data_IF_108769809877
#
_entry.id   IF_108769809877
#
_cell.length_a   1.000
_cell.length_b   1.000
_cell.length_c   1.000
_cell.angle_alpha   90.00
_cell.angle_beta   90.00
_cell.angle_gamma   90.00
#
_symmetry.space_group_name_H-M   'P 1'
#
loop_
_entity.id
_entity.type
_entity.pdbx_description
1 polymer ?
#
# COMPACT_ATOMS: atom_id res chain seq x y z
N UNK A 1 14.43 -53.30 -21.62
CA UNK A 1 14.59 -52.48 -20.59
C UNK A 1 14.57 -50.83 -20.18
N UNK A 2 14.89 -50.59 -21.89
CA UNK A 2 15.56 -48.77 -21.94
C UNK A 2 14.26 -47.80 -21.96
N UNK A 3 13.10 -48.04 -22.37
CA UNK A 3 11.93 -47.41 -22.59
C UNK A 3 11.35 -46.90 -21.07
N UNK A 4 11.91 -47.34 -19.96
CA UNK A 4 11.07 -46.87 -18.89
C UNK A 4 11.88 -45.76 -18.15
N UNK A 5 13.10 -45.89 -18.23
CA UNK A 5 14.31 -44.74 -17.70
C UNK A 5 14.08 -43.33 -18.61
N UNK A 6 14.17 -43.62 -19.76
CA UNK A 6 13.82 -42.55 -20.84
C UNK A 6 12.37 -41.92 -20.55
N UNK A 7 11.47 -42.13 -20.58
CA UNK A 7 9.98 -41.85 -19.66
C UNK A 7 10.05 -40.87 -18.72
N UNK A 8 10.86 -41.48 -17.77
CA UNK A 8 11.30 -40.83 -16.76
C UNK A 8 11.67 -39.70 -16.62
N UNK A 9 12.97 -39.83 -17.23
CA UNK A 9 13.96 -38.56 -17.57
C UNK A 9 13.18 -37.14 -18.34
N UNK A 10 12.28 -37.71 -18.99
CA UNK A 10 11.36 -36.67 -19.54
C UNK A 10 10.36 -35.78 -18.89
N UNK A 11 9.76 -36.85 -18.07
CA UNK A 11 8.95 -35.94 -17.00
C UNK A 11 9.63 -35.62 -15.77
N UNK A 12 10.61 -35.82 -15.41
CA UNK A 12 11.58 -35.18 -14.64
C UNK A 12 12.14 -33.80 -15.15
N UNK A 13 12.40 -33.83 -16.14
CA UNK A 13 12.67 -32.72 -17.18
C UNK A 13 11.70 -31.38 -17.36
N UNK A 14 10.30 -32.05 -17.60
CA UNK A 14 8.98 -31.45 -17.25
C UNK A 14 9.03 -30.69 -16.41
N UNK A 15 8.98 -31.22 -15.42
CA UNK A 15 8.61 -30.90 -13.90
C UNK A 15 9.72 -29.62 -13.51
N UNK A 16 10.77 -30.06 -13.28
CA UNK A 16 12.24 -28.78 -13.37
C UNK A 16 12.12 -27.76 -14.30
N UNK A 17 11.36 -27.81 -15.57
CA UNK A 17 11.20 -26.28 -15.96
C UNK A 17 9.82 -25.71 -15.59
N UNK A 18 8.87 -26.45 -14.97
CA UNK A 18 7.51 -25.93 -13.97
C UNK A 18 7.45 -25.16 -13.47
N UNK A 19 8.68 -25.55 -12.71
CA UNK A 19 9.19 -24.82 -11.05
C UNK A 19 10.05 -23.67 -11.38
N UNK A 20 10.84 -23.68 -12.44
CA UNK A 20 11.62 -22.81 -12.61
C UNK A 20 10.36 -21.64 -13.13
N UNK A 21 9.71 -21.86 -14.27
CA UNK A 21 8.84 -20.78 -14.99
C UNK A 21 7.55 -20.52 -13.46
N UNK A 22 7.41 -21.17 -12.36
CA UNK A 22 6.33 -20.92 -11.21
C UNK A 22 7.36 -19.69 -10.19
N UNK A 23 8.53 -20.09 -10.00
CA UNK A 23 9.72 -19.06 -9.17
C UNK A 23 10.04 -17.83 -10.20
N UNK A 24 10.25 -17.82 -11.47
CA UNK A 24 10.10 -16.56 -12.05
C UNK A 24 8.91 -15.74 -12.14
N UNK A 25 7.58 -16.30 -12.37
CA UNK A 25 6.95 -16.13 -12.66
C UNK A 25 6.51 -15.54 -10.95
N UNK A 26 6.85 -15.97 -9.89
CA UNK A 26 6.32 -15.50 -8.35
C UNK A 26 7.41 -14.31 -8.20
N UNK A 27 8.92 -14.20 -8.81
CA UNK A 27 9.57 -13.45 -7.96
C UNK A 27 8.99 -11.72 -9.72
N UNK A 28 8.33 -12.13 -10.46
CA UNK A 28 7.90 -11.10 -11.36
C UNK A 28 6.65 -10.52 -10.43
N UNK A 29 6.11 -11.17 -9.99
CA UNK A 29 4.79 -10.85 -8.96
C UNK A 29 4.99 -9.71 -8.31
N UNK A 30 6.48 -10.63 -7.07
CA UNK A 30 6.91 -9.66 -6.05
C UNK A 30 7.39 -8.22 -6.51
N UNK A 31 8.09 -8.42 -7.54
CA UNK A 31 8.68 -6.98 -8.21
C UNK A 31 7.75 -5.65 -8.82
N UNK A 32 6.60 -5.98 -8.87
CA UNK A 32 5.28 -5.60 -9.63
C UNK A 32 4.53 -4.98 -7.65
N UNK A 33 5.07 -5.64 -6.80
CA UNK A 33 4.58 -5.43 -5.41
C UNK A 33 5.34 -4.14 -4.93
N UNK A 34 6.28 -4.57 -4.86
CA UNK A 34 7.93 -3.74 -4.65
C UNK A 34 7.93 -2.47 -5.54
N UNK A 35 7.15 -2.13 -6.54
CA UNK A 35 7.08 -1.21 -7.67
C UNK A 35 5.82 -0.08 -7.13
N UNK A 36 4.92 -1.04 -7.24
CA UNK A 36 3.47 -0.53 -5.92
C UNK A 36 3.50 0.05 -5.13
N UNK A 37 4.34 -0.49 -3.87
CA UNK A 37 4.56 0.33 -2.61
C UNK A 37 5.62 1.18 -2.51
N UNK A 38 6.45 1.47 -3.90
CA UNK A 38 7.45 2.54 -4.00
C UNK A 38 6.33 3.86 -4.37
N UNK A 39 5.62 3.52 -5.45
CA UNK A 39 4.40 4.02 -5.71
C UNK A 39 3.53 4.62 -5.05
N UNK A 40 2.89 3.94 -4.20
CA UNK A 40 2.35 4.44 -2.69
C UNK A 40 3.42 5.66 -2.06
N UNK A 41 4.46 5.58 -2.05
CA UNK A 41 5.37 6.12 -0.88
C UNK A 41 5.29 7.65 -2.05
N UNK A 42 5.73 7.34 -3.43
CA UNK A 42 5.98 8.29 -4.40
C UNK A 42 4.34 9.67 -3.73
N UNK A 43 3.16 8.76 -3.93
CA UNK A 43 2.10 9.90 -3.95
C UNK A 43 1.99 10.20 -2.45
N UNK A 44 2.01 9.66 -1.56
CA UNK A 44 1.69 10.37 -0.60
C UNK A 44 2.97 11.50 0.27
N UNK A 45 4.18 11.30 -0.24
CA UNK A 45 5.16 12.65 -0.50
C UNK A 45 4.64 13.45 -1.88
N UNK A 46 4.20 13.24 -1.95
CA UNK A 46 3.46 14.56 -3.51
C UNK A 46 3.29 15.70 -2.85
N UNK A 47 3.71 16.97 -3.65
CA UNK A 47 3.45 18.01 -3.30
C UNK A 47 2.10 18.14 -3.22
N UNK A 48 1.56 19.33 -2.17
CA UNK A 48 -0.17 19.88 -2.55
C UNK A 48 0.15 20.69 -3.85
N UNK A 49 -1.20 20.69 -4.53
CA UNK A 49 -1.79 21.72 -5.90
C UNK A 49 -1.51 22.84 -4.96
N UNK A 50 -0.97 24.28 -6.14
CA UNK A 50 -0.88 25.39 -6.01
C UNK A 50 -1.86 25.96 -5.23
N UNK A 51 -3.07 25.66 -5.58
CA UNK A 51 -4.43 26.24 -5.46
C UNK A 51 -4.70 25.77 -3.90
N UNK A 52 -4.52 24.63 -3.12
CA UNK A 52 -5.03 24.38 -1.77
C UNK A 52 -3.42 25.11 -1.11
N UNK A 53 -2.56 25.39 -1.48
CA UNK A 53 -1.14 26.12 -0.62
C UNK A 53 -1.66 27.05 -0.82
N UNK A 54 -2.47 28.12 -2.03
CA UNK A 54 -2.92 29.06 -1.92
C UNK A 54 -4.44 29.34 -0.82
N UNK A 55 -5.06 28.75 -0.88
CA UNK A 55 -6.25 28.45 0.25
C UNK A 55 -5.32 28.38 1.75
N UNK A 56 -4.87 27.16 2.10
CA UNK A 56 -4.17 27.30 3.01
C UNK A 56 -3.14 28.83 3.66
N UNK A 57 -2.49 29.71 2.42
CA UNK A 57 -1.88 30.49 2.93
C UNK A 57 -3.06 31.73 3.31
N UNK A 58 -4.27 31.59 2.59
CA UNK A 58 -5.24 32.85 3.27
C UNK A 58 -5.72 32.60 3.93
N UNK A 59 -6.15 30.69 4.53
CA UNK A 59 -6.98 30.31 6.09
C UNK A 59 -5.96 31.06 6.76
N UNK A 60 -4.01 30.87 7.21
CA UNK A 60 -3.33 31.07 8.09
C UNK A 60 -3.43 32.54 7.97
N UNK A 61 -3.23 33.86 7.04
CA UNK A 61 -3.41 35.22 6.88
C UNK A 61 -4.41 35.66 7.61
N UNK A 62 -5.57 34.85 7.07
CA UNK A 62 -7.04 35.16 7.96
C UNK A 62 -6.92 34.68 9.63
N UNK A 63 -6.38 33.99 9.88
CA UNK A 63 -6.31 33.35 11.40
C UNK A 63 -5.29 34.04 12.25
N UNK A 64 -4.02 34.71 11.05
CA UNK A 64 -3.39 35.64 12.05
C UNK A 64 -4.01 37.36 12.56
N UNK A 65 -4.64 37.50 11.44
CA UNK A 65 -5.27 38.72 11.51
C UNK A 65 -6.24 38.58 12.02
N UNK A 66 -7.16 37.68 12.28
CA UNK A 66 -8.37 37.97 13.39
C UNK A 66 -7.63 37.91 15.07
N UNK A 67 -6.36 37.07 15.08
CA UNK A 67 -6.14 37.10 16.35
C UNK A 67 -4.94 38.56 16.80
N UNK A 68 -5.19 39.70 15.73
CA UNK A 68 -4.47 41.06 15.95
C UNK A 68 -5.77 41.71 16.55
N UNK A 69 -7.12 41.20 16.16
CA UNK A 69 -8.27 42.44 16.07
C UNK A 69 -8.39 42.29 18.27
N UNK A 70 -7.82 41.10 18.70
CA UNK A 70 -7.84 41.28 19.86
C UNK A 70 -6.98 42.23 20.84
N UNK A 71 -5.93 42.82 20.19
CA UNK A 71 -5.39 44.30 20.95
C UNK A 71 -5.60 45.46 20.04
N UNK A 72 -5.99 45.43 18.91
CA UNK A 72 -6.91 46.83 18.64
C UNK A 72 -7.85 47.15 19.54
N UNK A 73 -8.69 46.11 20.14
CA UNK A 73 -9.62 46.52 21.45
C UNK A 73 -8.54 47.14 22.65
N UNK A 74 -7.65 46.76 23.02
CA UNK A 74 -6.91 47.18 23.99
C UNK A 74 -6.05 48.10 23.88
N UNK A 75 -5.64 48.67 22.56
CA UNK A 75 -5.89 50.01 22.57
C UNK A 75 -6.60 51.12 22.34
N UNK A 76 -7.85 50.58 21.66
CA UNK A 76 -9.40 51.62 21.81
C UNK A 76 -10.32 51.68 23.52
N UNK A 77 -9.55 51.14 24.29
CA UNK A 77 -9.84 51.39 25.59
C UNK A 77 -8.90 52.18 26.45
N UNK A 78 -7.61 52.62 25.71
CA UNK A 78 -7.18 53.60 26.44
C UNK A 78 -6.96 54.94 26.00
N UNK A 79 -8.01 55.40 25.17
CA UNK A 79 -8.40 56.71 24.59
C UNK A 79 -9.56 57.28 25.82
N UNK A 80 -9.83 56.32 26.50
CA UNK A 80 -10.48 56.81 27.93
C UNK A 80 -12.00 57.07 28.00
N UNK A 81 -13.04 56.29 27.03
CA UNK A 81 -14.52 55.92 26.97
C UNK A 81 -14.74 54.68 27.01
N UNK A 82 -14.13 53.79 27.10
CA UNK A 82 -15.09 52.30 27.38
C UNK A 82 -14.35 52.05 28.38
N UNK A 83 -15.36 50.32 28.49
CA UNK A 83 -15.21 50.38 30.08
C UNK A 83 -13.73 50.03 29.97
N UNK A 84 -12.86 50.11 30.85
CA UNK A 84 -11.81 49.60 31.81
C UNK A 84 -11.54 48.32 31.92
N UNK A 85 -10.81 47.48 31.22
CA UNK A 85 -10.31 46.38 31.01
C UNK A 85 -8.99 46.71 31.90
N UNK A 86 -8.87 46.18 32.92
CA UNK A 86 -7.35 46.51 33.87
C UNK A 86 -6.68 45.78 33.74
N UNK A 87 -5.80 46.29 32.28
CA UNK A 87 -4.35 45.89 31.82
C UNK A 87 -3.18 45.97 33.20
N UNK A 88 -3.08 44.88 33.38
CA UNK A 88 -2.16 45.18 35.00
C UNK A 88 -0.89 44.97 33.95
N UNK A 89 0.14 45.75 33.32
CA UNK A 89 1.17 46.19 33.01
C UNK A 89 2.25 45.18 33.55
N UNK A 90 1.96 44.57 35.10
CA UNK A 90 3.38 43.64 35.87
C UNK A 90 3.09 42.40 35.79
N UNK A 91 1.87 41.70 34.93
CA UNK A 91 1.39 40.72 35.00
C UNK A 91 1.50 40.20 33.48
N UNK A 92 2.05 40.90 33.02
CA UNK A 92 2.41 40.96 31.19
C UNK A 92 3.93 39.84 30.98
N UNK A 93 4.69 39.66 32.24
CA UNK A 93 5.81 38.92 32.14
C UNK A 93 5.72 37.30 31.62
N UNK A 94 4.80 36.78 31.67
CA UNK A 94 4.87 35.72 30.98
C UNK A 94 3.95 34.74 30.04
N UNK A 95 3.66 36.22 29.40
CA UNK A 95 3.36 35.57 27.76
C UNK A 95 4.66 36.24 27.39
N UNK A 96 5.15 34.95 26.93
CA UNK A 96 6.75 35.49 25.74
C UNK A 96 6.42 36.83 24.87
N UNK A 97 7.56 37.29 24.28
CA UNK A 97 7.24 37.95 23.47
C UNK A 97 7.32 37.83 22.35
N UNK A 98 6.01 37.12 22.24
CA UNK A 98 5.67 36.72 20.76
C UNK A 98 5.72 37.79 19.38
N UNK A 99 6.79 38.10 18.85
CA UNK A 99 7.10 39.01 17.74
C UNK A 99 5.51 39.00 17.26
N UNK A 100 5.05 40.08 17.77
CA UNK A 100 3.84 40.75 17.30
C UNK A 100 3.37 41.59 15.79
N UNK A 101 4.69 41.81 15.50
CA UNK A 101 5.09 42.20 13.92
C UNK A 101 4.58 41.08 12.57
N UNK A 102 4.83 40.20 12.79
CA UNK A 102 3.59 38.92 12.41
C UNK A 102 2.35 39.20 11.89
N UNK A 103 1.54 39.27 12.92
CA UNK A 103 0.54 39.31 12.97
C UNK A 103 -0.01 40.84 12.68
N UNK A 104 0.56 41.74 12.97
CA UNK A 104 0.47 43.45 12.43
C UNK A 104 0.45 42.73 10.93
N UNK A 105 1.37 42.83 10.10
CA UNK A 105 1.67 42.48 8.44
C UNK A 105 0.17 41.49 8.15
N UNK A 106 -0.05 40.85 8.74
CA UNK A 106 -1.03 39.84 8.49
C UNK A 106 -2.57 40.61 8.38
N UNK A 107 -2.85 41.46 9.65
CA UNK A 107 -3.86 42.47 8.99
C UNK A 107 -3.75 43.30 8.17
N UNK A 108 -2.77 44.24 8.17
CA UNK A 108 -2.21 45.77 7.42
C UNK A 108 -1.92 45.45 5.83
N UNK A 109 -1.48 44.34 5.97
CA UNK A 109 -0.43 44.09 3.87
C UNK A 109 -0.90 42.46 4.10
N UNK A 110 -1.88 41.92 4.02
CA UNK A 110 -2.45 40.84 3.92
C UNK A 110 -2.00 40.27 2.05
N UNK A 111 -2.37 41.18 1.08
CA UNK A 111 -1.69 40.59 0.28
C UNK A 111 -0.11 40.50 -0.43
N UNK A 112 0.52 41.06 0.41
CA UNK A 112 1.68 41.77 0.15
C UNK A 112 2.66 40.63 0.86
N UNK A 113 1.98 39.98 1.75
CA UNK A 113 2.45 38.44 2.78
C UNK A 113 2.50 37.56 1.41
N UNK A 114 0.87 37.52 1.28
CA UNK A 114 0.37 36.04 0.26
C UNK A 114 1.57 35.97 -0.84
N UNK A 115 1.17 37.21 -1.69
CA UNK A 115 2.51 37.10 -2.57
C UNK A 115 4.02 36.71 -2.56
N UNK A 116 3.89 37.39 -1.60
CA UNK A 116 5.85 36.70 -0.86
C UNK A 116 5.85 35.16 -0.73
N UNK A 117 4.89 34.57 -0.10
CA UNK A 117 4.71 33.12 0.04
C UNK A 117 4.30 32.72 -0.85
N UNK A 118 3.23 32.65 -1.41
CA UNK A 118 3.20 32.18 -3.36
C UNK A 118 4.44 32.30 -4.02
N UNK A 119 5.25 33.46 -4.31
CA UNK A 119 6.27 33.37 -4.70
C UNK A 119 7.28 31.89 -4.26
N UNK A 120 7.41 31.52 -3.02
CA UNK A 120 8.58 31.08 -2.30
C UNK A 120 7.67 29.91 -2.37
N UNK A 121 6.41 29.61 -2.44
CA UNK A 121 5.76 27.97 -2.65
C UNK A 121 5.67 27.72 -4.36
N UNK A 122 5.92 28.67 -5.57
CA UNK A 122 6.08 28.07 -6.15
C UNK A 122 7.28 27.95 -6.57
N UNK A 123 8.34 28.39 -6.32
CA UNK A 123 9.82 28.22 -6.15
C UNK A 123 9.49 26.71 -6.17
N UNK A 124 9.47 26.49 -4.74
CA UNK A 124 9.43 24.81 -4.13
C UNK A 124 8.59 23.73 -4.36
N UNK A 125 7.61 24.38 -5.24
CA UNK A 125 6.72 23.28 -6.43
C UNK A 125 7.48 22.69 -7.55
N UNK A 126 7.84 24.51 -8.53
CA UNK A 126 8.47 23.96 -9.67
C UNK A 126 9.52 22.80 -9.49
N UNK A 127 10.13 22.45 -8.48
CA UNK A 127 11.39 21.31 -8.28
C UNK A 127 10.45 20.25 -7.97
N UNK A 128 9.44 20.08 -7.55
CA UNK A 128 8.82 18.87 -6.91
C UNK A 128 8.48 17.98 -7.69
N UNK A 129 8.58 16.53 -7.91
CA UNK A 129 8.75 15.59 -8.70
C UNK A 129 6.96 15.21 -9.23
N UNK A 130 6.19 15.19 -8.02
CA UNK A 130 4.47 15.41 -8.60
C UNK A 130 4.28 16.22 -7.56
N UNK A 131 2.80 16.81 -8.29
CA UNK A 131 2.16 17.61 -7.29
C UNK A 131 0.43 17.02 -7.71
N UNK A 132 -0.40 17.47 -6.74
CA UNK A 132 -1.57 16.16 -6.59
C UNK A 132 -2.45 16.63 -5.61
N UNK A 133 -3.49 17.65 -6.33
CA UNK A 133 -4.25 17.53 -5.02
C UNK A 133 -4.85 16.82 -4.06
N UNK A 134 -5.37 17.08 -2.79
CA UNK A 134 -5.85 16.23 -1.99
C UNK A 134 -6.80 15.05 -2.40
N UNK A 135 -8.16 15.38 -3.42
CA UNK A 135 -8.64 14.65 -3.85
C UNK A 135 -7.97 13.64 -5.07
N UNK A 136 -7.23 14.18 -5.81
CA UNK A 136 -6.71 12.84 -6.75
C UNK A 136 -6.04 12.05 -5.77
N UNK A 137 -5.34 12.61 -5.03
CA UNK A 137 -4.22 11.47 -4.03
C UNK A 137 -4.73 10.88 -3.05
N UNK A 138 -5.91 10.85 -2.69
CA UNK A 138 -6.98 10.03 -1.92
C UNK A 138 -7.48 8.98 -2.43
N UNK A 139 -8.11 9.31 -4.04
CA UNK A 139 -8.05 8.35 -5.57
C UNK A 139 -7.44 7.83 -5.52
N UNK A 140 -5.86 7.82 -6.23
CA UNK A 140 -4.74 7.59 -6.90
C UNK A 140 -4.33 6.66 -5.60
N UNK A 141 -4.32 7.12 -3.96
CA UNK A 141 -3.69 5.95 -3.28
C UNK A 141 -4.99 4.89 -2.65
N UNK A 142 -6.32 5.30 -2.72
CA UNK A 142 -7.02 4.23 -2.88
C UNK A 142 -7.12 3.23 -4.06
N UNK A 143 -6.96 3.70 -4.81
CA UNK A 143 -6.63 2.64 -6.39
C UNK A 143 -5.53 1.81 -6.02
N UNK A 144 -3.97 2.67 -5.89
CA UNK A 144 -2.93 1.71 -5.81
C UNK A 144 -3.33 0.92 -4.63
N UNK A 145 -3.42 1.02 -3.66
CA UNK A 145 -4.00 -0.17 -2.12
C UNK A 145 -4.79 -1.09 -2.51
N UNK A 146 -5.86 -0.85 -3.40
CA UNK A 146 -6.60 -1.86 -3.82
C UNK A 146 -5.92 -2.66 -4.98
N UNK A 147 -5.06 -2.29 -5.98
CA UNK A 147 -4.43 -3.38 -6.55
C UNK A 147 -3.14 -4.02 -5.72
N UNK A 148 -2.54 -3.27 -4.84
CA UNK A 148 -1.46 -3.88 -4.21
C UNK A 148 -2.37 -4.88 -2.84
N UNK A 149 -3.36 -4.96 -2.95
CA UNK A 149 -3.86 -6.31 -1.99
C UNK A 149 -4.47 -7.42 -3.01
N UNK A 150 -4.95 -6.76 -4.17
CA UNK A 150 -5.01 -7.99 -5.22
C UNK A 150 -4.04 -8.58 -5.81
N UNK A 151 -2.71 -7.97 -6.01
CA UNK A 151 -1.52 -8.95 -5.96
C UNK A 151 -0.66 -9.40 -5.10
N UNK A 152 -1.32 -9.03 -3.45
CA UNK A 152 -0.50 -9.80 -2.38
C UNK A 152 -1.59 -10.97 -2.18
N UNK A 153 -3.16 -11.17 -2.76
CA UNK A 153 -4.20 -11.93 -2.39
C UNK A 153 -3.69 -12.90 -3.68
N UNK A 154 -3.22 -12.44 -4.89
CA UNK A 154 -2.69 -13.19 -5.98
C UNK A 154 -1.36 -13.90 -5.59
N UNK A 155 -0.51 -13.52 -4.86
CA UNK A 155 0.60 -13.92 -4.36
C UNK A 155 0.27 -15.24 -3.44
N UNK A 156 -0.30 -14.87 -2.51
CA UNK A 156 -0.98 -15.81 -1.98
C UNK A 156 -1.41 -17.24 -2.10
N UNK A 157 -2.31 -16.52 -2.96
CA UNK A 157 -3.07 -18.27 -3.70
C UNK A 157 -1.60 -19.48 -5.01
N UNK A 158 -1.21 -18.33 -5.62
CA UNK A 158 -0.07 -19.19 -6.08
C UNK A 158 1.05 -20.34 -5.05
N UNK A 159 1.34 -19.57 -3.83
CA UNK A 159 1.56 -20.16 -2.42
C UNK A 159 1.20 -20.99 -2.12
N UNK A 160 0.09 -21.43 -2.08
CA UNK A 160 -0.97 -22.02 -1.95
C UNK A 160 -0.79 -23.15 -2.89
N UNK A 161 -1.06 -22.74 -3.90
CA UNK A 161 -1.01 -23.87 -4.75
C UNK A 161 -0.01 -24.74 -4.91
N UNK A 162 0.99 -24.20 -4.85
CA UNK A 162 2.29 -24.49 -4.90
C UNK A 162 2.54 -25.30 -3.46
N UNK A 163 2.14 -25.19 -2.41
CA UNK A 163 2.36 -25.80 -1.18
C UNK A 163 1.27 -27.39 -1.09
N UNK A 164 0.61 -26.86 -1.62
CA UNK A 164 -0.39 -28.33 -2.38
C UNK A 164 0.31 -29.12 -3.18
N UNK A 165 1.06 -28.58 -3.71
CA UNK A 165 1.73 -29.39 -4.83
C UNK A 165 3.08 -30.14 -4.62
N UNK A 166 3.26 -29.58 -3.34
CA UNK A 166 4.51 -30.12 -2.05
C UNK A 166 5.51 -29.28 -2.73
N UNK A 167 5.17 -28.30 -2.88
CA UNK A 167 6.67 -27.31 -3.28
C UNK A 167 6.76 -26.20 -2.02
N UNK A 168 8.06 -26.31 -1.33
CA UNK A 168 7.88 -25.56 0.21
C UNK A 168 8.33 -24.27 -0.44
N UNK A 169 7.80 -22.79 -0.30
CA UNK A 169 7.79 -21.25 -0.78
C UNK A 169 7.78 -20.91 0.26
N UNK A 170 8.73 -19.94 0.63
CA UNK A 170 8.77 -19.13 1.86
C UNK A 170 8.00 -17.33 1.52
N UNK A 171 7.21 -17.34 2.51
CA UNK A 171 6.56 -16.24 2.32
C UNK A 171 7.01 -14.80 3.05
N UNK A 172 6.30 -13.77 2.35
CA UNK A 172 7.34 -12.55 2.84
C UNK A 172 6.67 -12.22 4.35
N UNK A 173 7.44 -11.40 4.63
CA UNK A 173 7.66 -11.45 6.39
C UNK A 173 6.69 -10.19 6.21
N UNK A 174 6.12 -9.05 5.21
CA UNK A 174 5.83 -8.02 5.52
C UNK A 174 4.58 -7.91 4.38
N UNK A 175 3.93 -9.35 4.05
CA UNK A 175 2.72 -9.45 3.48
C UNK A 175 1.80 -9.10 4.40
N UNK A 176 0.81 -8.41 3.64
CA UNK A 176 -0.74 -7.79 4.78
C UNK A 176 -1.23 -9.43 5.36
N UNK A 177 -1.63 -9.29 6.46
CA UNK A 177 -2.75 -10.82 6.86
C UNK A 177 -3.76 -10.55 6.48
N UNK A 178 -4.49 -9.59 5.69
CA UNK A 178 -5.64 -10.06 5.53
C UNK A 178 -5.63 -10.42 4.19
N UNK A 179 -4.13 -10.22 3.13
CA UNK A 179 -4.32 -11.28 1.75
C UNK A 179 -4.10 -12.61 2.27
N UNK A 180 -3.47 -12.88 3.22
CA UNK A 180 -3.43 -14.41 3.77
C UNK A 180 -4.42 -14.94 3.92
N UNK A 181 -5.20 -14.26 5.06
CA UNK A 181 -6.24 -14.99 5.08
C UNK A 181 -7.36 -15.03 4.21
N UNK A 182 -7.34 -14.11 3.18
CA UNK A 182 -8.40 -14.31 2.22
C UNK A 182 -8.47 -15.30 1.05
N UNK A 183 -7.56 -16.09 1.11
CA UNK A 183 -7.90 -17.42 0.27
C UNK A 183 -8.52 -18.31 0.95
N UNK A 184 -8.23 -18.68 2.45
CA UNK A 184 -9.37 -19.54 3.12
C UNK A 184 -10.86 -19.58 3.00
N UNK A 185 -11.56 -18.11 2.47
CA UNK A 185 -12.46 -17.48 2.49
C UNK A 185 -13.09 -17.82 1.61
N UNK A 186 -12.78 -18.20 0.15
CA UNK A 186 -13.59 -18.54 -0.79
C UNK A 186 -14.69 -19.61 -0.22
N UNK A 187 -15.40 -19.33 -0.21
CA UNK A 187 -16.82 -20.62 0.31
C UNK A 187 -16.21 -21.91 -0.64
N UNK A 188 -15.56 -22.79 -0.08
CA UNK A 188 -16.00 -24.05 -0.90
C UNK A 188 -17.14 -24.33 -1.39
N UNK A 189 -17.09 -23.93 -2.62
CA UNK A 189 -18.88 -24.02 -3.48
C UNK A 189 -19.51 -25.41 -3.31
N UNK A 190 -20.40 -24.54 -3.01
CA UNK A 190 -21.74 -26.05 -2.32
C UNK A 190 -21.81 -26.92 -3.56
N UNK A 191 -20.35 -27.85 -3.23
CA UNK A 191 -20.04 -29.29 -4.22
C UNK A 191 -20.71 -30.52 -4.11
N UNK A 192 -22.24 -30.21 -3.64
CA UNK A 192 -22.19 -31.09 -3.01
C UNK A 192 -23.40 -32.02 -3.89
N UNK A 193 -23.26 -32.16 -5.43
CA UNK A 193 -23.81 -32.39 -6.52
C UNK A 193 -23.19 -33.00 -7.82
N UNK A 194 -22.10 -33.17 -7.11
CA UNK A 194 -20.86 -34.01 -8.77
C UNK A 194 -19.63 -34.41 -7.57
N UNK A 195 -19.88 -34.53 -6.84
CA UNK A 195 -18.39 -35.28 -5.90
C UNK A 195 -18.59 -36.84 -6.18
N UNK A 196 -19.45 -38.00 -6.76
CA UNK A 196 -19.39 -38.86 -6.65
C UNK A 196 -19.33 -40.00 -8.07
N UNK A 197 -18.49 -38.67 -9.14
CA UNK A 197 -17.50 -39.26 -10.08
C UNK A 197 -16.64 -39.37 -10.08
N UNK A 198 -15.33 -38.23 -9.67
CA UNK A 198 -14.36 -38.05 -8.95
C UNK A 198 -13.84 -38.72 -8.20
N UNK A 199 -14.55 -39.61 -7.48
CA UNK A 199 -14.29 -40.41 -6.50
C UNK A 199 -13.66 -42.00 -7.14
N UNK A 200 -14.73 -41.80 -7.90
CA UNK A 200 -14.43 -43.09 -8.65
C UNK A 200 -13.59 -43.10 -9.64
N UNK A 201 -12.62 -41.52 -10.63
CA UNK A 201 -11.65 -41.74 -11.05
C UNK A 201 -10.27 -41.77 -10.29
N UNK A 202 -10.52 -41.07 -9.27
CA UNK A 202 -9.12 -41.24 -8.41
C UNK A 202 -8.70 -43.10 -7.45
N UNK A 203 -9.82 -43.51 -6.89
CA UNK A 203 -9.51 -45.37 -7.28
C UNK A 203 -9.00 -45.45 -8.16
N UNK A 204 -9.83 -45.63 -9.55
CA UNK A 204 -9.17 -46.12 -10.55
C UNK A 204 -7.69 -45.47 -11.23
N UNK A 205 -7.05 -44.86 -11.03
CA UNK A 205 -5.81 -44.31 -11.26
C UNK A 205 -5.01 -45.15 -9.72
N UNK A 206 -5.49 -44.87 -8.61
CA UNK A 206 -4.80 -45.82 -7.61
C UNK A 206 -4.97 -47.33 -7.63
N UNK A 207 -5.93 -47.47 -8.32
CA UNK A 207 -5.70 -49.21 -8.81
C UNK A 207 -4.45 -49.59 -10.02
N UNK A 208 -4.65 -48.58 -10.90
CA UNK A 208 -3.19 -48.67 -12.05
C UNK A 208 -2.28 -48.22 -11.55
N UNK A 209 -2.20 -47.46 -10.39
CA UNK A 209 -0.38 -47.30 -9.97
C UNK A 209 -0.01 -48.42 -9.27
N UNK A 210 -0.51 -49.11 -8.82
CA UNK A 210 -1.04 -50.65 -7.85
C UNK A 210 -0.65 -51.89 -9.19
N UNK A 211 -1.27 -51.83 -9.59
CA UNK A 211 -0.99 -52.90 -11.08
C UNK A 211 0.34 -52.40 -11.73
N UNK A 212 1.18 -51.56 -11.86
CA UNK A 212 2.34 -51.01 -12.50
C UNK A 212 3.12 -51.32 -11.58
N UNK A 213 3.36 -50.98 -10.11
CA UNK A 213 4.07 -51.37 -9.36
C UNK A 213 4.33 -53.24 -9.13
N UNK A 214 2.58 -53.54 -9.20
CA UNK A 214 2.94 -55.42 -9.33
C UNK A 214 3.85 -56.14 -10.25
N UNK A 215 3.68 -55.29 -11.89
CA UNK A 215 4.47 -55.95 -12.75
C UNK A 215 5.43 -55.18 -12.59
N UNK A 216 6.08 -54.54 -12.40
CA UNK A 216 7.30 -54.13 -12.00
C UNK A 216 8.42 -54.91 -10.59
N UNK A 217 7.29 -55.58 -9.94
CA UNK A 217 8.31 -56.38 -8.92
C UNK A 217 8.36 -57.96 -9.82
N UNK A 218 7.62 -58.52 -10.36
CA UNK A 218 7.62 -59.55 -11.01
C UNK A 218 8.03 -59.98 -11.89
N UNK A 219 8.53 -58.75 -13.23
CA UNK A 219 9.74 -58.32 -13.78
C UNK A 219 11.30 -58.48 -13.23
N UNK A 220 11.03 -57.84 -12.32
CA UNK A 220 12.19 -57.83 -11.39
C UNK A 220 12.65 -59.53 -10.52
N UNK A 221 11.74 -60.58 -10.57
CA UNK A 221 11.66 -61.69 -10.23
C UNK A 221 12.27 -62.90 -11.46
N UNK A 222 12.14 -62.45 -12.15
CA UNK A 222 12.64 -63.10 -13.82
C UNK A 222 13.88 -63.21 -14.25
N UNK A 223 14.19 -62.13 -13.76
CA UNK A 223 15.68 -62.09 -14.38
C UNK A 223 16.46 -62.51 -13.38
N UNK A 224 16.38 -62.89 -12.43
CA UNK A 224 17.26 -63.50 -11.27
C UNK A 224 17.47 -64.61 -10.97
N UNK A 225 16.94 -66.25 -12.30
CA UNK A 225 16.87 -67.48 -12.31
C UNK A 225 18.07 -67.59 -13.72
#
# INVERSE_FOLDING_TARGET
>A
MTSTTAKVRVKVKAYKKAIIEFHDALAALRDRITDIKSEIAMVEQAAPSLEEVEAKIDQWIAQRASNWDCLGRTFATATGTGPTVDYDPFRASDVHEVNRLPLALCALVPERIKAAMMGDARAALDVAPMQLTAPERHEKLQQLRSDLFAMEVDEERMICDAEEAGLDVDRRPDADPRAVLAVDDQPEGDGDEAADDDAALIDRIAGDDQRLRNQLIRATKEDDD
#
